data_IF_583345880827
#
_entry.id   IF_583345880827
#
_cell.length_a   1.000
_cell.length_b   1.000
_cell.length_c   1.000
_cell.angle_alpha   90.00
_cell.angle_beta   90.00
_cell.angle_gamma   90.00
#
_symmetry.space_group_name_H-M   'P 1'
#
loop_
_entity.id
_entity.type
_entity.pdbx_description
1 polymer ?
#
# COMPACT_ATOMS: atom_id res chain seq x y z
N UNK A 1 20.45 -11.85 5.14
CA UNK A 1 21.38 -10.97 5.85
C UNK A 1 20.50 -9.89 6.91
N UNK A 2 19.32 -10.03 7.10
CA UNK A 2 18.11 -9.06 7.83
C UNK A 2 18.55 -10.00 9.52
N UNK A 3 17.91 -10.95 8.97
CA UNK A 3 17.39 -12.27 10.39
C UNK A 3 19.00 -12.31 11.43
N UNK A 4 19.96 -12.50 10.47
CA UNK A 4 21.39 -12.32 11.18
C UNK A 4 22.08 -11.25 11.99
N UNK A 5 21.62 -9.77 11.41
CA UNK A 5 21.58 -8.50 12.11
C UNK A 5 21.19 -8.65 12.98
N UNK A 6 19.64 -8.91 12.89
CA UNK A 6 18.81 -8.95 14.24
C UNK A 6 18.88 -10.01 15.53
N UNK A 7 19.52 -10.98 15.14
CA UNK A 7 20.19 -11.87 16.13
C UNK A 7 21.75 -11.66 16.76
N UNK A 8 22.06 -10.61 16.02
CA UNK A 8 23.47 -9.91 17.04
C UNK A 8 22.54 -8.76 17.97
N UNK A 9 21.59 -7.83 17.41
CA UNK A 9 21.65 -6.72 17.90
C UNK A 9 20.17 -6.49 18.96
N UNK A 10 19.42 -7.67 18.97
CA UNK A 10 18.41 -7.78 19.80
C UNK A 10 18.87 -8.92 20.97
N UNK A 11 19.24 -7.74 22.13
CA UNK A 11 19.31 -8.61 23.31
C UNK A 11 17.90 -8.58 23.74
N UNK A 12 17.66 -9.69 23.76
CA UNK A 12 15.99 -9.63 24.32
C UNK A 12 16.09 -9.61 25.69
N UNK A 13 15.90 -8.36 26.18
CA UNK A 13 15.41 -8.14 27.98
C UNK A 13 14.17 -9.29 28.36
N UNK A 14 14.90 -10.83 28.80
CA UNK A 14 13.53 -11.55 29.49
C UNK A 14 12.90 -10.93 30.44
N UNK A 15 11.81 -10.23 30.06
CA UNK A 15 10.87 -9.67 30.83
C UNK A 15 9.67 -10.97 30.09
N UNK A 16 9.49 -11.84 31.38
CA UNK A 16 8.21 -12.64 30.60
C UNK A 16 7.32 -11.97 30.92
N UNK A 17 6.48 -11.09 29.58
CA UNK A 17 5.55 -10.56 29.87
C UNK A 17 4.14 -11.37 30.25
N UNK A 18 3.56 -10.61 31.41
CA UNK A 18 2.30 -11.98 32.02
C UNK A 18 1.61 -12.67 30.41
N UNK A 19 1.27 -13.93 31.01
CA UNK A 19 0.70 -14.68 29.59
C UNK A 19 -0.62 -13.78 29.92
N UNK A 20 -0.66 -13.41 28.91
CA UNK A 20 -2.33 -12.13 28.24
C UNK A 20 -3.21 -13.11 28.02
N UNK A 21 -4.55 -13.57 28.53
CA UNK A 21 -5.79 -14.21 28.10
C UNK A 21 -5.26 -14.16 26.34
N UNK A 22 -5.71 -15.38 25.93
CA UNK A 22 -5.54 -15.19 24.13
C UNK A 22 -7.26 -13.96 23.94
N UNK A 23 -6.46 -13.00 23.44
CA UNK A 23 -7.75 -11.88 23.29
C UNK A 23 -8.25 -12.74 21.42
N UNK A 24 -9.34 -12.99 21.78
CA UNK A 24 -10.22 -13.76 20.44
C UNK A 24 -10.78 -12.32 19.28
N UNK A 25 -9.55 -11.67 18.86
CA UNK A 25 -9.81 -10.51 18.40
C UNK A 25 -10.64 -10.98 16.76
N UNK A 26 -11.87 -10.27 16.64
CA UNK A 26 -11.96 -11.59 15.62
C UNK A 26 -12.10 -9.91 13.84
N UNK A 27 -11.91 -10.64 12.90
CA UNK A 27 -11.49 -9.32 11.34
C UNK A 27 -12.44 -8.75 11.06
N UNK A 28 -13.73 -9.21 11.84
CA UNK A 28 -15.40 -8.02 11.92
C UNK A 28 -15.07 -7.10 13.11
N UNK A 29 -14.40 -6.71 13.72
CA UNK A 29 -14.33 -6.10 14.66
C UNK A 29 -14.27 -4.76 13.99
N UNK A 30 -15.20 -3.96 14.48
CA UNK A 30 -15.40 -2.50 13.80
C UNK A 30 -14.23 -1.79 14.05
N UNK A 31 -13.63 -1.60 15.13
CA UNK A 31 -12.87 -0.65 15.44
C UNK A 31 -11.63 -1.24 14.61
N UNK A 32 -11.22 -2.50 13.67
CA UNK A 32 -10.35 -2.70 12.83
C UNK A 32 -10.62 -2.88 11.65
N UNK A 33 -11.58 -3.62 11.62
CA UNK A 33 -12.56 -3.43 9.99
C UNK A 33 -12.31 -2.71 8.62
N UNK A 34 -12.38 -1.45 8.96
CA UNK A 34 -12.15 -0.43 8.35
C UNK A 34 -10.82 -0.64 7.47
N UNK A 35 -9.08 -0.53 8.44
CA UNK A 35 -7.60 -0.97 7.99
C UNK A 35 -7.66 -1.94 7.25
N UNK A 36 -8.31 -3.23 7.46
CA UNK A 36 -8.19 -4.52 6.86
C UNK A 36 -9.05 -4.30 5.68
N UNK A 37 -10.17 -3.83 5.44
CA UNK A 37 -10.59 -3.31 4.19
C UNK A 37 -9.74 -2.36 3.40
N UNK A 38 -8.78 -1.48 3.88
CA UNK A 38 -8.23 -0.39 3.15
C UNK A 38 -6.65 -1.56 2.86
N UNK A 39 -6.07 -2.38 3.52
CA UNK A 39 -5.04 -2.89 2.90
C UNK A 39 -5.29 -4.05 2.04
N UNK A 40 -6.72 -4.60 1.77
CA UNK A 40 -7.01 -5.74 1.05
C UNK A 40 -7.25 -4.35 -0.33
N UNK A 41 -8.05 -3.69 0.12
CA UNK A 41 -7.99 -2.58 -1.53
C UNK A 41 -7.16 -2.57 -2.21
N UNK A 42 -6.12 -2.26 -1.24
CA UNK A 42 -4.45 -1.07 -1.82
C UNK A 42 -4.00 -1.96 -2.34
N UNK A 43 -3.61 -3.60 -1.67
CA UNK A 43 -3.32 -4.78 -2.77
C UNK A 43 -3.53 -4.96 -3.43
N UNK A 44 -5.22 -5.20 -3.68
CA UNK A 44 -6.07 -5.03 -5.06
C UNK A 44 -5.85 -4.35 -5.79
N UNK A 45 -5.58 -2.54 -5.84
CA UNK A 45 -5.41 -1.93 -6.83
C UNK A 45 -3.86 -1.63 -7.49
N UNK A 46 -2.65 -2.16 -6.45
CA UNK A 46 -1.31 -2.22 -6.62
C UNK A 46 -1.48 -4.01 -7.23
N UNK A 47 -1.75 -5.02 -6.92
CA UNK A 47 -0.74 -6.26 -7.43
C UNK A 47 -1.86 -6.04 -9.15
N UNK A 48 -3.30 -5.66 -9.00
CA UNK A 48 -3.72 -5.08 -10.45
C UNK A 48 -3.01 -4.14 -11.39
N UNK A 49 -1.80 -3.69 -11.19
CA UNK A 49 -1.67 -2.08 -11.45
C UNK A 49 0.11 -2.74 -11.76
N UNK A 50 0.09 -3.47 -11.61
CA UNK A 50 2.08 -4.40 -11.30
C UNK A 50 1.45 -5.23 -12.43
N UNK A 51 0.78 -6.24 -12.21
CA UNK A 51 0.75 -6.88 -13.44
C UNK A 51 -0.23 -6.33 -14.90
N UNK A 52 -0.36 -5.55 -14.89
CA UNK A 52 -1.12 -4.87 -16.13
C UNK A 52 0.32 -3.36 -17.07
N UNK A 53 0.97 -3.53 -16.10
CA UNK A 53 2.06 -2.23 -16.59
C UNK A 53 3.14 -2.83 -17.42
N UNK A 54 3.15 -3.91 -17.62
CA UNK A 54 3.76 -4.72 -19.00
C UNK A 54 2.97 -4.83 -20.24
N UNK A 55 1.73 -5.07 -20.23
CA UNK A 55 0.94 -4.67 -21.37
C UNK A 55 0.59 -3.20 -21.58
N UNK A 56 0.40 -2.70 -20.59
CA UNK A 56 -0.06 -0.92 -21.07
C UNK A 56 1.19 -0.41 -21.54
N UNK A 57 2.90 -0.99 -20.96
CA UNK A 57 3.98 -0.52 -22.02
C UNK A 57 3.73 -0.65 -23.51
N UNK A 58 3.64 -2.32 -23.59
CA UNK A 58 3.42 -2.43 -25.30
C UNK A 58 2.40 -2.62 -25.72
N UNK A 59 1.47 -2.57 -25.47
CA UNK A 59 -0.03 -1.84 -26.33
C UNK A 59 -0.09 -0.02 -26.62
N UNK A 60 0.33 0.65 -25.58
CA UNK A 60 -0.22 2.12 -25.19
C UNK A 60 1.06 3.01 -25.51
N UNK A 61 2.32 2.58 -25.07
CA UNK A 61 3.63 3.15 -25.30
C UNK A 61 4.26 2.43 -26.12
N UNK A 62 4.01 1.45 -26.92
CA UNK A 62 4.43 0.93 -28.04
C UNK A 62 5.73 0.67 -28.05
N UNK A 63 6.15 -0.51 -27.02
CA UNK A 63 7.07 -0.93 -26.61
C UNK A 63 7.02 -2.16 -27.24
N UNK A 64 7.65 -2.75 -28.45
CA UNK A 64 7.35 -4.31 -29.25
C UNK A 64 8.30 -5.42 -29.21
N UNK A 65 9.35 -5.34 -28.23
CA UNK A 65 10.38 -6.02 -28.36
C UNK A 65 10.55 -6.22 -26.65
N UNK A 66 10.25 -7.94 -25.99
CA UNK A 66 10.12 -8.60 -25.26
C UNK A 66 11.06 -8.23 -24.28
N UNK A 67 12.84 -7.82 -24.48
CA UNK A 67 12.97 -7.42 -23.51
C UNK A 67 12.99 -6.62 -23.34
N UNK A 68 12.88 -5.13 -24.34
CA UNK A 68 12.64 -3.57 -23.87
C UNK A 68 11.55 -3.95 -22.97
N UNK A 69 10.31 -4.21 -23.29
CA UNK A 69 9.27 -4.43 -22.41
C UNK A 69 9.42 -4.87 -21.27
N UNK A 70 10.54 -6.04 -20.92
CA UNK A 70 11.36 -6.35 -19.07
C UNK A 70 11.64 -5.48 -18.34
N UNK A 71 12.35 -4.47 -19.24
CA UNK A 71 13.74 -3.68 -19.25
C UNK A 71 12.73 -2.26 -18.75
N UNK A 72 11.62 -1.93 -19.24
CA UNK A 72 10.96 -0.74 -19.19
C UNK A 72 10.05 -1.30 -17.84
N UNK A 73 9.20 -2.22 -17.54
CA UNK A 73 8.57 -2.94 -16.76
C UNK A 73 9.41 -2.97 -15.06
N UNK A 74 10.78 -3.16 -15.67
CA UNK A 74 11.77 -3.56 -14.18
C UNK A 74 12.41 -1.82 -13.93
N UNK A 75 12.26 -1.12 -14.61
CA UNK A 75 12.65 0.16 -14.24
C UNK A 75 11.91 1.49 -13.75
N UNK A 76 10.42 1.09 -13.70
CA UNK A 76 8.75 1.31 -13.35
C UNK A 76 8.96 0.67 -11.81
N UNK A 77 8.99 -0.14 -11.81
CA UNK A 77 9.20 -0.85 -10.21
C UNK A 77 10.12 -0.28 -9.14
N UNK A 78 11.36 -0.53 -10.15
CA UNK A 78 12.55 0.36 -9.64
C UNK A 78 12.61 1.29 -8.94
N UNK A 79 11.64 2.31 -9.67
CA UNK A 79 11.24 3.67 -9.53
C UNK A 79 10.47 3.72 -8.47
N UNK A 80 9.37 3.21 -8.32
CA UNK A 80 8.51 2.85 -7.06
C UNK A 80 8.94 1.96 -5.69
N UNK A 81 9.84 0.96 -6.35
CA UNK A 81 10.87 0.51 -4.90
C UNK A 81 11.83 1.74 -4.19
N UNK A 82 12.59 2.25 -4.85
CA UNK A 82 13.28 3.50 -4.12
C UNK A 82 12.56 4.39 -3.75
N UNK A 83 11.50 5.26 -4.56
CA UNK A 83 10.62 6.34 -4.11
C UNK A 83 10.45 5.66 -2.75
N UNK A 84 9.67 4.35 -2.34
CA UNK A 84 8.72 3.79 -1.45
C UNK A 84 10.02 4.16 -0.43
N UNK A 85 11.37 3.65 -0.56
CA UNK A 85 12.42 3.65 0.67
C UNK A 85 13.02 4.43 0.73
N UNK A 86 13.08 5.86 -0.10
CA UNK A 86 13.61 6.78 0.81
C UNK A 86 12.52 7.67 1.21
N UNK A 87 11.10 7.80 0.78
CA UNK A 87 10.32 8.65 1.20
C UNK A 87 9.72 7.94 2.56
N UNK A 88 10.10 6.53 2.87
CA UNK A 88 10.23 6.32 4.72
C UNK A 88 11.04 6.10 5.22
N UNK A 89 12.33 6.36 4.88
CA UNK A 89 13.48 6.71 5.48
C UNK A 89 13.63 8.31 5.26
N UNK A 90 13.24 9.64 4.88
CA UNK A 90 13.25 10.86 5.10
C UNK A 90 11.95 10.83 5.95
N UNK A 91 10.41 11.18 5.55
CA UNK A 91 9.05 11.11 5.98
C UNK A 91 8.78 10.27 7.32
N UNK A 92 9.30 8.96 8.02
CA UNK A 92 9.26 8.52 8.81
C UNK A 92 10.04 9.15 10.46
N UNK A 93 11.20 9.66 9.62
CA UNK A 93 12.47 10.28 10.40
C UNK A 93 12.03 11.53 10.71
N UNK A 94 12.31 12.05 9.66
CA UNK A 94 12.43 14.02 10.09
C UNK A 94 10.87 14.58 10.12
N UNK A 95 9.93 13.68 9.50
CA UNK A 95 8.47 14.76 9.97
C UNK A 95 7.48 14.01 10.77
N UNK A 96 7.28 14.55 12.05
CA UNK A 96 6.22 13.68 13.09
C UNK A 96 4.70 13.90 12.53
N UNK A 97 4.12 13.05 11.06
CA UNK A 97 3.06 13.44 10.30
C UNK A 97 2.11 12.49 11.56
N UNK A 98 0.69 13.03 11.47
CA UNK A 98 -0.07 12.14 12.54
C UNK A 98 -0.39 11.00 11.48
N UNK A 99 -1.08 9.31 12.07
CA UNK A 99 -1.49 8.49 10.94
C UNK A 99 -2.77 9.11 10.19
N UNK A 100 -3.17 10.05 10.84
CA UNK A 100 -4.52 10.17 10.45
C UNK A 100 -4.29 11.34 8.86
N UNK A 101 -3.54 12.17 9.23
CA UNK A 101 -2.85 13.04 7.97
C UNK A 101 -1.99 12.27 6.75
N UNK A 102 -1.20 11.02 6.87
CA UNK A 102 -0.89 9.99 6.49
C UNK A 102 -1.57 9.49 5.57
N UNK A 103 -2.83 8.48 6.39
CA UNK A 103 -4.10 7.93 5.29
C UNK A 103 -4.47 9.30 4.15
N UNK A 104 -5.22 10.47 4.85
CA UNK A 104 -5.63 10.82 3.99
C UNK A 104 -4.97 11.43 2.90
N UNK A 105 -3.25 11.72 3.01
CA UNK A 105 -2.69 12.03 1.47
C UNK A 105 -2.45 11.44 0.78
N UNK A 106 -2.24 9.50 1.36
CA UNK A 106 -1.64 8.98 0.73
C UNK A 106 -2.62 8.02 -0.15
N UNK A 107 -3.86 8.18 -0.05
CA UNK A 107 -5.16 7.64 -0.91
C UNK A 107 -5.38 8.72 -2.16
N UNK A 108 -5.22 9.90 -1.41
CA UNK A 108 -5.19 11.19 -2.96
C UNK A 108 -4.22 11.07 -3.68
N UNK A 109 -3.30 11.12 -3.31
CA UNK A 109 -1.79 11.04 -4.23
C UNK A 109 -2.14 9.71 -4.75
N UNK A 110 -2.03 8.58 -4.67
CA UNK A 110 -2.45 7.36 -4.79
C UNK A 110 -3.71 7.38 -6.08
N UNK A 111 -4.74 7.76 -5.82
CA UNK A 111 -5.91 8.22 -6.64
C UNK A 111 -5.39 8.88 -8.19
N UNK A 112 -4.98 10.25 -7.77
CA UNK A 112 -4.40 11.59 -8.48
C UNK A 112 -3.36 10.42 -9.70
N UNK A 113 -2.08 9.98 -9.45
CA UNK A 113 -1.16 8.94 -10.01
C UNK A 113 -1.90 8.03 -10.95
N UNK A 114 -2.79 6.99 -10.25
CA UNK A 114 -3.81 6.39 -11.26
C UNK A 114 -4.15 6.89 -11.93
N UNK A 115 -5.30 8.11 -11.61
CA UNK A 115 -6.33 8.50 -12.60
C UNK A 115 -5.11 9.34 -14.23
N UNK A 116 -3.92 9.61 -13.78
CA UNK A 116 -3.19 10.26 -14.70
C UNK A 116 -2.50 8.89 -15.73
N UNK A 117 -2.19 8.12 -15.41
CA UNK A 117 -1.41 6.72 -16.42
C UNK A 117 -2.13 6.53 -17.39
N UNK A 118 -3.37 6.56 -17.74
CA UNK A 118 -3.75 6.23 -19.33
C UNK A 118 -3.57 7.52 -19.79
N UNK A 119 -3.60 8.86 -19.44
CA UNK A 119 -3.04 9.78 -20.73
C UNK A 119 -1.40 9.61 -20.64
N UNK A 120 -0.70 8.64 -20.23
CA UNK A 120 0.97 9.55 -20.17
C UNK A 120 0.83 8.23 -21.82
N UNK A 121 1.92 9.22 -22.46
CA UNK A 121 2.17 8.70 -23.64
C UNK A 121 3.70 8.53 -23.91
N UNK A 122 4.59 8.42 -22.70
CA UNK A 122 5.75 7.97 -22.68
C UNK A 122 6.35 7.11 -21.74
N UNK A 123 7.51 6.49 -21.97
CA UNK A 123 8.24 5.39 -20.65
C UNK A 123 8.93 6.23 -19.42
N UNK A 124 9.32 8.03 -19.75
CA UNK A 124 9.65 8.36 -18.81
C UNK A 124 8.82 9.33 -18.14
N UNK A 125 7.66 9.57 -18.29
CA UNK A 125 5.98 9.86 -17.72
C UNK A 125 5.44 8.36 -16.79
N UNK A 126 5.57 7.33 -17.62
CA UNK A 126 5.15 6.11 -16.89
C UNK A 126 6.03 6.05 -15.69
N UNK A 127 7.65 5.76 -16.03
CA UNK A 127 8.41 5.82 -14.61
C UNK A 127 8.24 6.74 -13.39
N UNK A 128 7.52 7.89 -14.12
CA UNK A 128 7.79 9.18 -13.18
C UNK A 128 6.36 8.91 -12.44
N UNK A 129 5.31 8.33 -12.92
CA UNK A 129 4.21 7.74 -12.29
C UNK A 129 4.29 6.46 -11.48
N UNK A 130 5.04 5.65 -11.64
CA UNK A 130 5.22 4.60 -10.92
C UNK A 130 6.30 5.19 -9.54
N UNK A 131 6.88 6.30 -9.82
CA UNK A 131 7.62 6.74 -8.62
C UNK A 131 6.09 7.39 -7.89
N UNK A 132 5.29 8.19 -8.42
CA UNK A 132 4.42 8.71 -7.53
C UNK A 132 3.43 7.90 -6.76
N UNK A 133 3.21 6.56 -7.11
CA UNK A 133 3.06 5.44 -6.65
C UNK A 133 3.84 5.20 -5.38
N UNK A 134 4.94 5.34 -5.67
CA UNK A 134 5.78 5.12 -4.48
C UNK A 134 5.95 5.65 -3.05
N UNK A 135 5.51 6.99 -3.70
CA UNK A 135 5.38 8.14 -2.54
C UNK A 135 3.66 7.57 -1.88
N UNK A 136 2.89 7.39 -2.42
CA UNK A 136 2.03 6.76 -1.88
C UNK A 136 1.83 5.93 -0.74
N UNK A 137 2.44 4.53 -1.25
CA UNK A 137 2.90 3.35 -0.69
C UNK A 137 3.52 3.60 0.75
N UNK A 138 4.80 4.71 0.57
CA UNK A 138 5.66 4.71 1.48
C UNK A 138 4.60 5.51 3.05
N UNK A 139 3.53 6.33 2.49
CA UNK A 139 2.29 6.73 3.51
C UNK A 139 1.64 5.93 4.23
N UNK A 140 0.98 4.68 3.28
CA UNK A 140 0.23 3.64 3.15
C UNK A 140 0.48 2.88 4.68
N UNK A 141 1.75 2.35 4.77
CA UNK A 141 1.97 1.54 5.91
C UNK A 141 2.05 1.82 6.89
N UNK A 142 2.65 3.09 7.53
CA UNK A 142 2.66 3.53 8.37
C UNK A 142 1.40 4.35 9.06
N UNK A 143 0.84 4.31 7.66
CA UNK A 143 -0.60 5.22 8.48
C UNK A 143 -1.66 3.97 8.54
N UNK A 144 -2.16 2.85 7.69
CA UNK A 144 -3.17 1.85 8.04
C UNK A 144 -3.00 1.23 9.26
N UNK A 145 -1.35 1.12 10.20
CA UNK A 145 -0.59 0.37 10.70
C UNK A 145 -0.73 0.98 12.61
N UNK A 146 -0.63 2.28 11.88
CA UNK A 146 -0.69 2.92 13.30
C UNK A 146 -1.61 3.21 13.25
N UNK A 147 -3.05 4.06 12.93
CA UNK A 147 -4.29 4.00 12.87
C UNK A 147 -4.90 2.65 13.45
N UNK A 148 -4.45 1.94 13.18
CA UNK A 148 -5.28 0.12 13.51
C UNK A 148 -5.09 0.09 14.88
N UNK A 149 -3.53 0.09 15.22
CA UNK A 149 -2.83 -0.41 16.69
C UNK A 149 -3.44 0.75 17.63
N UNK A 150 -3.66 1.92 16.96
CA UNK A 150 -4.02 2.87 17.99
C UNK A 150 -5.56 2.77 18.52
N UNK A 151 -6.46 2.19 17.64
CA UNK A 151 -8.27 1.80 17.62
C UNK A 151 -8.28 0.73 18.70
N UNK A 152 -7.06 -0.30 18.93
CA UNK A 152 -7.36 -1.08 20.45
C UNK A 152 -6.24 -1.16 21.19
N UNK A 153 -6.67 -1.62 22.65
CA UNK A 153 -5.76 -1.78 23.50
C UNK A 153 -4.86 -2.52 23.63
N UNK A 154 -3.64 -2.24 24.75
CA UNK A 154 -2.40 -2.16 24.27
C UNK A 154 -1.89 -4.16 24.30
N UNK A 155 -2.97 -4.87 24.86
CA UNK A 155 -3.02 -6.46 24.69
C UNK A 155 -3.31 -6.74 23.58
N UNK A 156 -3.86 -6.02 22.70
CA UNK A 156 -4.86 -6.36 21.31
C UNK A 156 -3.99 -6.42 20.44
N UNK A 157 -2.84 -5.69 20.35
CA UNK A 157 -2.08 -4.89 19.65
C UNK A 157 -1.36 -6.05 18.97
N UNK A 158 -0.80 -7.03 19.38
CA UNK A 158 -0.11 -8.36 18.71
C UNK A 158 -1.16 -9.31 17.67
N UNK A 159 -2.35 -9.37 17.96
CA UNK A 159 -3.12 -9.96 17.32
C UNK A 159 -3.85 -9.25 16.20
N UNK A 160 -4.04 -8.01 16.52
CA UNK A 160 -4.34 -6.64 15.12
C UNK A 160 -3.20 -6.93 13.95
N UNK A 161 -1.52 -7.08 14.73
CA UNK A 161 -0.58 -6.99 13.65
C UNK A 161 -0.77 -8.42 12.71
N UNK A 162 -1.19 -9.30 13.62
CA UNK A 162 -1.40 -10.57 12.69
C UNK A 162 -2.63 -10.57 11.52
N UNK A 163 -3.73 -9.52 12.03
CA UNK A 163 -4.69 -9.30 10.80
C UNK A 163 -4.20 -8.28 10.11
N UNK A 164 -3.21 -7.36 10.05
CA UNK A 164 -3.11 -6.64 9.37
C UNK A 164 -1.83 -7.04 8.35
N UNK A 165 -1.55 -8.46 8.57
CA UNK A 165 -0.26 -9.11 7.55
C UNK A 165 -1.26 -9.87 6.65
N UNK A 166 -2.44 -10.40 7.62
CA UNK A 166 -3.19 -11.55 6.73
C UNK A 166 -4.20 -10.53 5.48
N UNK A 167 -4.46 -9.08 5.77
CA UNK A 167 -5.70 -8.58 4.95
C UNK A 167 -5.03 -8.43 3.47
N UNK A 168 -3.73 -7.86 3.31
CA UNK A 168 -3.28 -7.80 1.72
C UNK A 168 -3.52 -8.73 1.23
N UNK A 169 -3.36 -10.11 1.72
CA UNK A 169 -3.18 -11.24 0.95
C UNK A 169 -4.77 -11.63 -0.26
N UNK A 170 -5.93 -11.25 0.16
CA UNK A 170 -7.16 -11.03 -0.47
C UNK A 170 -6.81 -10.13 -1.68
N UNK A 171 -5.95 -8.29 -1.59
CA UNK A 171 -5.81 -8.03 -3.04
C UNK A 171 -5.17 -8.81 -3.64
N UNK A 172 -3.79 -9.54 -3.01
CA UNK A 172 -3.17 -10.03 -3.82
C UNK A 172 -3.38 -11.21 -4.78
N UNK A 173 -4.68 -11.93 -4.10
CA UNK A 173 -5.27 -12.82 -4.94
C UNK A 173 -6.27 -12.37 -6.06
N UNK A 174 -6.89 -11.32 -5.63
CA UNK A 174 -8.04 -11.18 -6.18
C UNK A 174 -7.56 -9.66 -7.44
N UNK A 175 -6.53 -8.97 -7.26
CA UNK A 175 -6.26 -8.02 -7.68
C UNK A 175 -5.75 -8.32 -9.31
N UNK A 176 -4.72 -9.28 -9.80
CA UNK A 176 -4.02 -9.71 -11.06
C UNK A 176 -5.46 -9.62 -12.06
N UNK A 177 -6.44 -10.77 -11.15
CA UNK A 177 -7.50 -11.43 -11.97
C UNK A 177 -8.86 -9.98 -12.10
N UNK A 178 -9.16 -9.33 -11.82
CA UNK A 178 -9.55 -7.93 -12.01
C UNK A 178 -9.42 -7.17 -12.59
N UNK A 179 -7.52 -6.80 -12.75
CA UNK A 179 -7.19 -6.17 -13.45
C UNK A 179 -6.52 -6.38 -14.94
N UNK A 180 -6.55 -8.09 -14.81
CA UNK A 180 -6.37 -8.64 -16.86
C UNK A 180 -8.10 -7.76 -17.18
N UNK A 181 -9.19 -8.38 -16.53
CA UNK A 181 -10.09 -8.50 -16.88
C UNK A 181 -10.85 -6.77 -17.16
N UNK A 182 -10.55 -5.98 -16.15
CA UNK A 182 -10.87 -4.41 -16.51
C UNK A 182 -10.13 -4.02 -18.26
N UNK A 183 -8.68 -4.68 -18.05
CA UNK A 183 -7.61 -4.04 -19.02
C UNK A 183 -8.35 -4.90 -20.51
N UNK A 184 -8.62 -5.91 -20.63
CA UNK A 184 -9.44 -6.60 -21.80
C UNK A 184 -10.82 -5.86 -22.50
N UNK A 185 -11.48 -5.03 -21.38
CA UNK A 185 -12.49 -4.06 -21.78
C UNK A 185 -11.83 -2.85 -22.54
N UNK A 186 -10.71 -2.05 -22.03
CA UNK A 186 -9.89 -0.91 -22.15
C UNK A 186 -8.81 -1.06 -21.28
N UNK A 187 -8.07 -0.64 -21.93
CA UNK A 187 -6.65 -0.10 -21.26
C UNK A 187 -6.13 0.52 -20.10
N UNK A 188 -7.23 1.67 -19.97
CA UNK A 188 -7.62 2.59 -19.15
C UNK A 188 -7.81 2.43 -17.35
N UNK A 189 -8.98 1.69 -18.13
CA UNK A 189 -10.20 0.67 -17.14
C UNK A 189 -9.07 0.20 -15.61
N UNK A 190 -8.20 -0.72 -15.83
CA UNK A 190 -7.52 -1.03 -14.37
C UNK A 190 -7.09 0.44 -13.23
N UNK A 191 -6.58 1.27 -14.17
CA UNK A 191 -6.13 2.38 -13.97
C UNK A 191 -7.21 3.39 -13.15
N UNK A 192 -8.28 3.30 -13.55
CA UNK A 192 -9.04 4.25 -13.50
C UNK A 192 -10.87 3.73 -11.89
N UNK A 193 -10.47 2.51 -12.58
CA UNK A 193 -11.02 1.78 -11.26
C UNK A 193 -10.22 1.85 -9.63
N UNK A 194 -8.95 1.94 -9.81
CA UNK A 194 -8.13 1.82 -8.89
C UNK A 194 -7.95 3.01 -8.15
N UNK A 195 -7.80 4.39 -9.27
CA UNK A 195 -7.72 5.39 -8.81
C UNK A 195 -9.55 5.75 -7.96
N UNK A 196 -10.67 5.15 -8.38
CA UNK A 196 -12.07 5.59 -7.79
C UNK A 196 -11.95 4.84 -6.38
N UNK A 197 -11.14 3.84 -6.12
CA UNK A 197 -11.11 3.28 -5.18
C UNK A 197 -10.65 3.71 -4.25
N UNK A 198 -9.56 4.26 -4.30
CA UNK A 198 -8.51 5.17 -3.68
C UNK A 198 -8.65 6.38 -3.32
N UNK A 199 -9.76 7.12 -4.07
CA UNK A 199 -10.10 8.18 -3.89
C UNK A 199 -11.58 8.07 -3.16
N UNK A 200 -12.60 6.90 -3.29
CA UNK A 200 -13.25 6.45 -2.21
C UNK A 200 -12.57 6.34 -0.40
N UNK A 201 -11.52 5.62 -0.29
CA UNK A 201 -10.98 5.01 0.91
C UNK A 201 -10.37 6.30 1.60
N UNK A 202 -9.95 7.56 0.80
CA UNK A 202 -9.36 9.10 1.07
C UNK A 202 -10.57 9.48 1.40
N UNK A 203 -11.66 9.56 0.97
CA UNK A 203 -12.84 10.30 1.55
C UNK A 203 -13.43 9.61 2.43
N UNK A 204 -13.63 8.03 2.76
CA UNK A 204 -14.21 7.27 3.81
C UNK A 204 -12.95 7.99 4.91
N UNK A 205 -11.17 7.94 5.09
CA UNK A 205 -10.51 8.00 6.05
C UNK A 205 -10.99 9.40 6.31
N UNK A 206 -11.24 10.09 5.70
CA UNK A 206 -11.62 11.67 6.27
C UNK A 206 -12.56 11.72 7.32
N UNK A 207 -13.06 11.01 7.19
CA UNK A 207 -14.77 11.14 8.26
C UNK A 207 -14.15 10.31 9.15
N UNK A 208 -13.48 8.53 9.29
CA UNK A 208 -13.25 8.00 10.31
C UNK A 208 -12.74 8.61 11.25
N UNK A 209 -13.40 8.84 12.49
CA UNK A 209 -12.77 9.17 13.92
C UNK A 209 -11.42 8.19 13.95
N UNK A 210 -10.22 8.56 13.96
CA UNK A 210 -8.90 7.93 14.17
C UNK A 210 -8.76 8.54 15.63
N UNK A 211 -8.63 7.88 17.09
CA UNK A 211 -7.83 7.91 18.19
C UNK A 211 -6.19 8.94 17.83
N UNK A 212 -6.41 10.02 18.57
CA UNK A 212 -5.14 10.61 18.98
C UNK A 212 -3.93 10.28 19.51
N UNK A 213 -2.75 10.04 18.66
CA UNK A 213 -1.44 9.72 19.60
C UNK A 213 -1.78 10.53 21.09
N UNK A 214 -1.78 10.45 22.48
CA UNK A 214 -1.21 10.65 23.57
C UNK A 214 -0.45 10.76 23.44
N UNK A 215 0.58 12.36 23.29
CA UNK A 215 2.11 12.57 23.84
C UNK A 215 2.38 13.27 25.34
#
# INVERSE_FOLDING_TARGET
>A
LGGILAMIFLIEPLKQAPVSEPVNLKFYDKRIMPYLIGWALVFLVFTSTQVIAAFFIEDQLGVSTQSEIIKATSISLLSMALTTTLMQAVVLQIINVSPRTLLRLCFFIFGAVLFVIPMVKSLGYFYLSFAGIGIAFSMVTPGLNSAATLSVETHEQGEVAGLLAAAPVVGMIFGPTIGALLYTADPSYPFLFGSLIAIALGIYFQFLKIPKTEH
#
